data_IF_399261338294
#
_entry.id   IF_399261338294
#
_cell.length_a   1.000
_cell.length_b   1.000
_cell.length_c   1.000
_cell.angle_alpha   90.00
_cell.angle_beta   90.00
_cell.angle_gamma   90.00
#
_symmetry.space_group_name_H-M   'P 1'
#
loop_
_entity.id
_entity.type
_entity.pdbx_description
1 polymer ?
#
# COMPACT_ATOMS: atom_id res chain seq x y z
N UNK A 1 -3.32 -17.53 -22.40
CA UNK A 1 -4.41 -17.94 -21.24
C UNK A 1 -4.26 -17.37 -19.94
N UNK A 2 -4.89 -16.95 -19.24
CA UNK A 2 -4.61 -16.14 -18.19
C UNK A 2 -4.48 -16.86 -16.89
N UNK A 3 -3.00 -17.50 -17.03
CA UNK A 3 -2.64 -18.14 -15.84
C UNK A 3 -3.53 -18.44 -14.52
N UNK A 4 -4.30 -17.42 -14.05
CA UNK A 4 -4.75 -17.04 -12.74
C UNK A 4 -6.11 -17.67 -12.50
N UNK A 5 -6.69 -17.78 -13.70
CA UNK A 5 -8.33 -18.51 -13.90
C UNK A 5 -8.17 -19.92 -12.97
N UNK A 6 -7.26 -20.48 -13.57
CA UNK A 6 -6.91 -22.03 -13.03
C UNK A 6 -6.66 -22.00 -11.32
N UNK A 7 -6.45 -20.63 -10.53
CA UNK A 7 -6.35 -20.71 -8.84
C UNK A 7 -7.54 -20.63 -9.07
N UNK A 8 -8.38 -19.69 -9.13
CA UNK A 8 -9.72 -19.17 -8.39
C UNK A 8 -10.71 -20.45 -8.91
N UNK A 9 -10.29 -21.35 -9.84
CA UNK A 9 -11.43 -22.00 -9.68
C UNK A 9 -10.86 -23.35 -9.07
N UNK A 10 -9.70 -23.46 -8.42
CA UNK A 10 -9.37 -24.18 -7.40
C UNK A 10 -9.64 -23.79 -6.10
N UNK A 11 -10.26 -22.61 -6.32
CA UNK A 11 -10.89 -22.01 -4.53
C UNK A 11 -12.10 -22.47 -4.48
N UNK A 12 -12.82 -22.66 -5.77
CA UNK A 12 -14.42 -23.10 -5.53
C UNK A 12 -15.29 -21.72 -6.63
N UNK A 13 -14.63 -21.16 -6.98
CA UNK A 13 -15.32 -19.95 -8.01
C UNK A 13 -15.85 -20.20 -9.06
N UNK A 14 -16.85 -19.49 -9.66
CA UNK A 14 -17.31 -19.77 -10.77
C UNK A 14 -16.44 -18.89 -11.98
N UNK A 15 -16.29 -19.61 -13.23
CA UNK A 15 -15.23 -19.08 -13.83
C UNK A 15 -15.17 -17.47 -14.16
N UNK A 16 -16.60 -17.31 -14.56
CA UNK A 16 -17.08 -16.28 -15.11
C UNK A 16 -16.62 -14.89 -13.80
N UNK A 17 -17.18 -15.31 -12.88
CA UNK A 17 -17.15 -14.51 -11.81
C UNK A 17 -15.35 -14.40 -11.18
N UNK A 18 -14.64 -15.36 -11.00
CA UNK A 18 -13.67 -15.05 -10.93
C UNK A 18 -13.07 -14.05 -11.85
N UNK A 19 -12.82 -14.45 -13.37
CA UNK A 19 -12.38 -13.74 -14.38
C UNK A 19 -12.59 -11.93 -14.21
N UNK A 20 -13.69 -12.02 -13.59
CA UNK A 20 -14.11 -10.59 -13.68
C UNK A 20 -13.54 -9.94 -12.26
N UNK A 21 -13.25 -10.66 -11.15
CA UNK A 21 -12.63 -10.19 -9.83
C UNK A 21 -11.51 -10.02 -9.99
N UNK A 22 -10.70 -10.67 -11.16
CA UNK A 22 -9.13 -10.83 -11.24
C UNK A 22 -8.95 -9.91 -12.10
N UNK A 23 -9.78 -9.25 -13.37
CA UNK A 23 -9.32 -8.40 -14.14
C UNK A 23 -9.77 -7.26 -13.28
N UNK A 24 -10.17 -7.08 -12.32
CA UNK A 24 -10.97 -5.89 -10.74
C UNK A 24 -9.39 -5.87 -10.58
N UNK A 25 -8.72 -6.97 -9.59
CA UNK A 25 -7.10 -7.23 -9.21
C UNK A 25 -6.31 -6.45 -9.94
N UNK A 26 -5.80 -6.94 -11.44
CA UNK A 26 -5.22 -6.43 -12.20
C UNK A 26 -5.07 -5.14 -12.48
N UNK A 27 -6.38 -4.69 -12.55
CA UNK A 27 -6.41 -3.00 -12.94
C UNK A 27 -5.77 -2.34 -11.65
N UNK A 28 -6.30 -2.59 -10.27
CA UNK A 28 -5.87 -2.31 -8.97
C UNK A 28 -4.17 -2.33 -9.01
N UNK A 29 -3.77 -3.87 -9.24
CA UNK A 29 -1.88 -3.82 -9.59
C UNK A 29 -1.36 -3.08 -10.17
N UNK A 30 -2.08 -2.87 -11.52
CA UNK A 30 -1.20 -1.95 -12.52
C UNK A 30 -1.37 -0.16 -12.32
N UNK A 31 -2.80 0.12 -11.73
CA UNK A 31 -2.83 1.42 -10.79
C UNK A 31 -1.71 1.56 -9.55
N UNK A 32 -1.21 0.68 -8.69
CA UNK A 32 -0.24 0.52 -7.73
C UNK A 32 1.25 0.98 -8.38
N UNK A 33 1.46 0.09 -9.83
CA UNK A 33 2.74 -0.45 -10.19
C UNK A 33 3.02 1.11 -10.61
N UNK A 34 2.65 2.25 -10.83
CA UNK A 34 2.43 3.47 -11.55
C UNK A 34 3.41 4.45 -10.28
N UNK A 35 2.92 3.75 -8.94
CA UNK A 35 2.90 5.00 -7.96
C UNK A 35 4.39 5.15 -7.04
N UNK A 36 5.00 3.70 -7.48
CA UNK A 36 6.36 3.09 -7.16
C UNK A 36 7.52 4.23 -7.79
N UNK A 37 8.92 4.39 -7.13
CA UNK A 37 9.73 5.37 -7.33
C UNK A 37 10.63 4.42 -8.63
N UNK A 38 11.11 4.78 -10.44
CA UNK A 38 11.24 4.13 -10.82
C UNK A 38 13.40 3.58 -10.39
N UNK A 39 13.49 2.28 -10.28
CA UNK A 39 14.71 1.86 -9.62
C UNK A 39 16.21 2.49 -10.12
N UNK A 40 16.16 3.36 -11.25
CA UNK A 40 17.04 3.88 -11.79
C UNK A 40 17.54 5.88 -11.39
N UNK A 41 16.11 6.05 -10.50
CA UNK A 41 15.64 7.31 -9.94
C UNK A 41 16.14 6.84 -8.42
N UNK A 42 15.74 4.98 -7.88
CA UNK A 42 15.89 5.06 -6.82
C UNK A 42 17.38 5.35 -6.34
N UNK A 43 18.40 4.42 -7.21
CA UNK A 43 19.84 4.04 -7.01
C UNK A 43 20.57 5.30 -7.61
N UNK A 44 20.09 6.66 -7.98
CA UNK A 44 20.75 7.52 -8.42
C UNK A 44 21.31 8.63 -7.37
N UNK A 45 20.80 8.05 -6.08
CA UNK A 45 21.71 8.71 -4.88
C UNK A 45 22.00 10.39 -4.73
N UNK A 46 21.17 11.63 -5.29
CA UNK A 46 21.04 12.56 -4.96
C UNK A 46 20.38 13.01 -4.11
N UNK A 47 20.94 13.23 -3.13
CA UNK A 47 21.14 14.48 -2.05
C UNK A 47 19.67 15.17 -1.50
N UNK A 48 18.49 14.19 -1.90
CA UNK A 48 17.10 14.39 -1.94
C UNK A 48 16.65 14.06 -0.96
N UNK A 49 16.07 14.46 0.63
CA UNK A 49 15.84 13.84 1.87
C UNK A 49 14.43 13.13 1.34
N UNK A 50 14.70 11.82 1.19
CA UNK A 50 13.92 10.79 1.04
C UNK A 50 13.07 10.15 1.84
N UNK A 51 14.14 10.23 3.05
CA UNK A 51 13.73 10.13 4.46
C UNK A 51 12.98 11.31 5.02
N UNK A 52 12.05 11.05 5.53
CA UNK A 52 11.36 12.41 6.51
C UNK A 52 11.43 11.48 7.97
N UNK A 53 11.77 11.95 8.83
CA UNK A 53 11.18 12.22 10.17
C UNK A 53 9.83 12.74 10.30
N UNK A 54 9.01 11.87 11.25
CA UNK A 54 7.65 13.04 11.32
C UNK A 54 6.92 11.74 12.33
N UNK A 55 6.21 11.97 13.25
CA UNK A 55 5.45 10.97 14.95
C UNK A 55 4.19 10.28 13.61
N UNK A 56 3.89 9.33 14.22
CA UNK A 56 3.27 8.28 13.98
C UNK A 56 1.64 8.94 13.13
N UNK A 57 1.79 10.23 14.20
CA UNK A 57 0.16 10.84 14.22
C UNK A 57 0.23 11.98 12.82
N UNK A 58 1.87 12.16 12.63
CA UNK A 58 1.70 13.11 10.88
C UNK A 58 1.55 12.02 9.82
N UNK A 59 2.58 10.65 10.14
CA UNK A 59 2.27 9.70 9.41
C UNK A 59 0.62 9.35 8.96
N UNK A 60 -0.29 8.84 10.06
CA UNK A 60 -1.57 8.67 9.78
C UNK A 60 -2.44 9.92 9.24
N UNK A 61 -1.74 11.01 9.08
CA UNK A 61 -2.41 12.39 8.27
C UNK A 61 -2.50 12.23 6.84
N UNK A 62 -1.37 11.76 6.66
CA UNK A 62 -0.51 11.37 5.56
C UNK A 62 -1.34 9.69 4.87
N UNK A 63 -1.78 8.94 5.29
CA UNK A 63 -2.18 7.51 4.87
C UNK A 63 -3.82 8.33 5.17
N UNK A 64 -3.95 8.64 5.91
CA UNK A 64 -5.79 9.27 6.13
C UNK A 64 -6.56 8.22 6.39
N UNK A 65 -8.08 8.02 6.87
CA UNK A 65 -8.77 6.93 7.78
C UNK A 65 -8.93 5.74 7.26
N UNK A 66 -8.15 4.74 5.83
CA UNK A 66 -8.65 3.83 5.26
C UNK A 66 -7.34 2.81 6.28
N UNK A 67 -6.63 3.27 6.98
CA UNK A 67 -5.42 2.50 7.97
C UNK A 67 -5.48 3.02 9.20
N UNK A 68 -5.79 2.66 9.96
CA UNK A 68 -5.38 2.32 11.84
C UNK A 68 -3.75 2.76 12.08
N UNK A 69 -3.07 3.20 11.93
CA UNK A 69 -1.57 3.35 12.02
C UNK A 69 -1.24 2.82 13.11
N UNK A 70 -1.42 3.18 14.14
CA UNK A 70 -1.21 3.17 15.52
C UNK A 70 -1.64 1.52 15.92
N UNK A 71 -2.58 0.99 15.72
CA UNK A 71 -3.04 0.00 16.08
C UNK A 71 -2.47 -1.65 14.91
N UNK A 72 -2.03 -0.70 13.69
CA UNK A 72 -1.39 -1.94 12.50
C UNK A 72 -0.03 -2.21 13.16
N UNK A 73 0.58 -1.05 13.65
CA UNK A 73 2.31 -1.14 14.07
C UNK A 73 2.62 -1.69 15.63
N UNK A 74 0.87 -1.48 16.60
CA UNK A 74 1.45 -2.34 17.57
C UNK A 74 1.31 -3.72 17.49
N UNK A 75 0.07 -3.87 16.40
CA UNK A 75 -0.11 -5.69 16.01
C UNK A 75 1.26 -5.97 15.92
N UNK A 76 1.74 -5.48 14.79
CA UNK A 76 3.32 -5.97 13.83
C UNK A 76 4.02 -5.94 15.08
N UNK A 77 4.58 -4.87 15.86
CA UNK A 77 5.64 -5.22 16.79
C UNK A 77 5.60 -6.00 17.96
N UNK A 78 3.97 -6.45 18.20
CA UNK A 78 3.74 -7.62 19.15
C UNK A 78 4.05 -7.65 20.38
N UNK A 79 4.94 -6.48 20.98
CA UNK A 79 4.66 -6.07 22.54
C UNK A 79 5.27 -4.53 22.77
N UNK A 80 5.22 -3.60 22.01
CA UNK A 80 5.23 -2.04 22.19
C UNK A 80 3.87 -1.21 21.39
N UNK A 81 3.37 -0.89 22.35
CA UNK A 81 2.30 0.21 22.17
C UNK A 81 2.83 1.30 21.64
N UNK A 82 3.10 1.42 20.29
CA UNK A 82 3.00 2.50 19.15
C UNK A 82 2.16 3.27 19.18
N UNK A 83 2.33 4.53 19.69
CA UNK A 83 1.36 5.78 19.83
C UNK A 83 1.51 6.70 18.71
N UNK A 84 0.11 7.64 18.86
CA UNK A 84 0.27 8.88 17.77
C UNK A 84 1.81 9.61 17.95
N UNK A 85 2.56 9.81 19.43
CA UNK A 85 3.63 10.53 19.70
C UNK A 85 5.11 9.99 19.60
N UNK A 86 4.70 8.79 19.08
CA UNK A 86 5.99 7.93 18.29
C UNK A 86 6.88 8.56 17.15
N UNK A 87 8.34 8.46 17.36
CA UNK A 87 9.16 8.89 16.19
C UNK A 87 9.21 7.96 15.31
N UNK A 88 9.50 8.47 14.46
CA UNK A 88 9.54 7.25 12.91
C UNK A 88 10.30 7.86 11.74
N UNK A 89 10.71 7.17 10.41
CA UNK A 89 11.39 7.84 10.11
C UNK A 89 10.92 7.05 8.50
N UNK A 90 10.03 8.12 7.61
CA UNK A 90 9.35 7.65 6.63
C UNK A 90 10.20 7.91 4.94
N UNK A 91 10.37 6.58 4.58
CA UNK A 91 10.80 6.79 3.10
C UNK A 91 9.90 6.96 2.28
N UNK A 92 10.35 7.69 1.32
CA UNK A 92 9.55 7.58 0.18
C UNK A 92 8.08 8.29 0.27
N UNK A 93 8.63 9.92 0.98
CA UNK A 93 6.59 9.80 1.45
C UNK A 93 5.78 10.07 0.24
N UNK A 94 6.38 10.59 -0.58
CA UNK A 94 5.24 11.00 -1.81
C UNK A 94 4.58 9.84 -1.89
N UNK A 95 5.28 8.48 -2.54
CA UNK A 95 4.64 6.75 -2.71
C UNK A 95 3.32 7.14 -1.55
N UNK A 96 3.57 7.20 -0.30
CA UNK A 96 2.03 6.89 0.48
C UNK A 96 1.18 7.95 0.26
N UNK A 97 1.44 9.53 -0.04
CA UNK A 97 0.74 10.50 -0.92
C UNK A 97 -0.21 9.88 -1.90
N UNK A 98 0.31 9.05 -2.60
CA UNK A 98 -0.22 8.62 -3.66
C UNK A 98 -0.70 7.19 -3.54
N UNK A 99 -0.11 6.34 -2.87
CA UNK A 99 -1.02 5.25 -2.20
C UNK A 99 -2.35 5.59 -1.51
N UNK A 100 -2.26 6.45 -0.94
CA UNK A 100 -3.34 7.45 -0.08
C UNK A 100 -4.75 7.20 -1.28
N UNK A 101 -4.69 7.88 -2.45
CA UNK A 101 -5.69 8.20 -3.14
C UNK A 101 -6.04 7.30 -4.40
N UNK A 102 -5.21 5.99 -4.50
CA UNK A 102 -5.13 5.05 -5.10
C UNK A 102 -6.24 4.34 -3.90
N UNK A 103 -5.87 4.09 -2.84
CA UNK A 103 -6.93 2.64 -1.78
C UNK A 103 -8.12 4.36 -1.57
N UNK A 104 -8.19 4.87 -1.64
CA UNK A 104 -9.51 5.60 -1.70
C UNK A 104 -10.40 6.09 -2.80
N UNK A 105 -9.76 5.56 -4.03
CA UNK A 105 -10.73 5.17 -5.16
C UNK A 105 -10.78 3.76 -5.34
N UNK A 106 -10.95 2.78 -4.44
CA UNK A 106 -10.85 1.29 -4.65
C UNK A 106 -11.77 0.93 -4.11
N UNK A 107 -12.33 -0.02 -4.05
CA UNK A 107 -13.89 -0.54 -3.36
C UNK A 107 -13.14 -1.42 -2.52
N UNK A 108 -14.08 -1.81 -1.30
CA UNK A 108 -13.51 -2.69 -0.39
C UNK A 108 -13.74 -3.99 -1.08
N UNK A 109 -14.59 -4.55 -1.82
CA UNK A 109 -14.95 -6.04 -2.07
C UNK A 109 -13.65 -6.05 -3.30
#
# INVERSE_FOLDING_TARGET
MNENVPLALLLGGEEQTAREKLEVVYEFQKNLSKIFLPYDLKNKGTNLTFEKRMTVGEFQTVLGSWIDVDKYFSTVAGQKFVTKDDEMYVDELDYFKRLRYIIQGTDKE
#
